data_IF_016607609877
#
_entry.id   IF_016607609877
#
_cell.length_a   1.000
_cell.length_b   1.000
_cell.length_c   1.000
_cell.angle_alpha   90.00
_cell.angle_beta   90.00
_cell.angle_gamma   90.00
#
_symmetry.space_group_name_H-M   'P 1'
#
loop_
_entity.id
_entity.type
_entity.pdbx_description
1 polymer ?
#
# COMPACT_ATOMS: atom_id res chain seq x y z
N UNK A 1 -10.00 -29.05 -10.19
CA UNK A 1 -9.84 -27.53 -10.01
C UNK A 1 -8.63 -27.20 -9.99
N UNK A 2 -7.51 -26.09 -11.23
CA UNK A 2 -6.41 -25.56 -10.97
C UNK A 2 -6.22 -25.10 -9.92
N UNK A 3 -5.80 -24.87 -9.04
CA UNK A 3 -4.97 -23.98 -8.00
C UNK A 3 -4.71 -22.72 -8.59
N UNK A 4 -5.30 -21.71 -8.89
CA UNK A 4 -4.16 -20.86 -8.90
C UNK A 4 -4.02 -19.99 -8.52
N UNK A 5 -2.63 -20.20 -8.11
CA UNK A 5 -1.38 -19.78 -6.66
C UNK A 5 -0.97 -18.88 -7.45
N UNK A 6 -1.96 -17.65 -7.19
CA UNK A 6 -1.23 -15.80 -7.29
C UNK A 6 -2.15 -15.61 -6.22
N UNK A 7 -1.73 -15.77 -5.25
CA UNK A 7 -2.10 -15.61 -3.92
C UNK A 7 -0.35 -15.51 -2.87
N UNK A 8 -0.07 -14.11 -2.67
CA UNK A 8 1.11 -14.49 -1.77
C UNK A 8 0.96 -14.59 -0.36
N UNK A 9 -0.37 -14.62 0.17
CA UNK A 9 -0.74 -15.21 1.05
C UNK A 9 -1.73 -16.74 1.05
N UNK A 10 -1.85 -17.17 -0.06
CA UNK A 10 -2.68 -18.34 0.15
C UNK A 10 -1.54 -19.70 -0.80
N UNK A 11 -1.25 -20.14 -0.36
CA UNK A 11 -0.30 -21.17 -0.72
C UNK A 11 -0.92 -22.59 -1.34
N UNK A 12 -0.68 -23.38 -2.61
CA UNK A 12 -1.32 -24.47 -2.77
C UNK A 12 -1.95 -25.25 -1.45
N UNK A 13 -3.06 -26.16 -2.16
CA UNK A 13 -3.51 -27.20 -1.13
C UNK A 13 -2.79 -28.05 -0.42
N UNK A 14 -1.80 -28.79 -1.68
CA UNK A 14 -0.31 -29.18 -0.83
C UNK A 14 0.23 -28.11 0.02
N UNK A 15 0.41 -27.55 -0.06
CA UNK A 15 1.16 -26.54 0.86
C UNK A 15 0.51 -26.58 2.38
N UNK A 16 -0.85 -25.80 2.03
CA UNK A 16 -1.76 -26.20 3.25
C UNK A 16 -1.58 -27.40 4.05
N UNK A 17 -1.50 -28.91 3.40
CA UNK A 17 -1.73 -30.08 3.77
C UNK A 17 -0.10 -30.50 4.00
N UNK A 18 0.65 -29.75 4.14
CA UNK A 18 2.33 -30.05 4.61
C UNK A 18 2.81 -28.99 5.68
N UNK A 19 2.28 -27.59 5.76
CA UNK A 19 2.94 -26.55 6.34
C UNK A 19 1.45 -26.05 7.00
N UNK A 20 1.41 -25.36 8.48
CA UNK A 20 0.45 -24.46 8.84
C UNK A 20 0.16 -23.30 8.42
N UNK A 21 -1.22 -23.20 8.65
CA UNK A 21 -1.67 -21.79 8.49
C UNK A 21 -1.01 -20.81 8.87
N UNK A 22 -0.22 -21.15 9.62
CA UNK A 22 0.90 -19.92 10.67
C UNK A 22 2.22 -20.24 10.34
N UNK A 23 2.48 -21.01 9.04
CA UNK A 23 3.92 -21.68 9.10
C UNK A 23 4.92 -20.43 8.47
N UNK A 24 4.48 -19.28 8.19
CA UNK A 24 5.71 -18.10 8.10
C UNK A 24 5.69 -17.20 9.35
N UNK A 25 4.40 -17.24 10.40
CA UNK A 25 4.97 -16.76 11.97
C UNK A 25 5.43 -17.44 12.49
N UNK A 26 5.11 -19.05 12.60
CA UNK A 26 5.98 -20.13 13.03
C UNK A 26 7.39 -19.88 12.84
N UNK A 27 7.78 -19.69 11.71
CA UNK A 27 8.98 -20.13 11.47
C UNK A 27 9.82 -18.20 11.46
N UNK A 28 8.97 -17.53 11.74
CA UNK A 28 9.72 -16.55 12.28
C UNK A 28 10.13 -16.41 13.62
N UNK A 29 9.01 -16.61 14.65
CA UNK A 29 8.98 -17.58 15.71
C UNK A 29 10.36 -18.28 15.92
N UNK A 30 10.39 -19.29 15.62
CA UNK A 30 11.62 -20.17 15.45
C UNK A 30 12.94 -19.54 15.30
N UNK A 31 12.82 -18.46 14.47
CA UNK A 31 14.44 -17.99 14.32
C UNK A 31 14.35 -16.80 15.69
N UNK A 32 13.84 -16.86 16.41
CA UNK A 32 13.54 -16.04 17.93
C UNK A 32 13.44 -14.47 17.11
N UNK A 33 12.57 -14.11 16.74
CA UNK A 33 12.36 -12.74 16.32
C UNK A 33 13.40 -12.49 15.75
N UNK A 34 14.24 -11.76 14.50
CA UNK A 34 15.29 -11.18 14.41
C UNK A 34 15.36 -9.67 14.14
N UNK A 35 14.13 -9.34 14.19
CA UNK A 35 13.63 -7.49 14.57
C UNK A 35 13.13 -7.15 15.91
N UNK A 36 13.26 -8.57 16.47
CA UNK A 36 12.30 -7.98 18.04
C UNK A 36 10.80 -6.85 18.14
N UNK A 37 10.22 -7.80 16.91
CA UNK A 37 8.65 -7.17 16.88
C UNK A 37 7.90 -7.92 18.05
N UNK A 38 8.42 -8.62 18.63
CA UNK A 38 7.54 -10.02 19.81
C UNK A 38 8.32 -9.96 21.74
N UNK A 39 7.61 -9.33 22.74
CA UNK A 39 8.04 -9.15 23.58
C UNK A 39 7.86 -10.32 24.40
N UNK A 40 9.06 -10.94 24.46
CA UNK A 40 8.59 -12.42 25.17
C UNK A 40 7.45 -13.63 24.40
N UNK A 41 7.24 -13.61 23.35
CA UNK A 41 6.96 -14.11 22.30
C UNK A 41 5.34 -14.34 22.99
N UNK A 42 4.84 -13.41 23.59
CA UNK A 42 3.16 -13.49 24.00
C UNK A 42 2.62 -11.48 23.57
N UNK A 43 3.60 -10.94 23.29
CA UNK A 43 3.45 -9.22 22.95
C UNK A 43 4.26 -8.96 21.96
N UNK A 44 3.68 -7.56 21.75
CA UNK A 44 4.54 -6.91 20.47
C UNK A 44 4.83 -5.66 20.73
N UNK A 45 6.75 -5.80 20.58
CA UNK A 45 6.68 -4.75 21.53
C UNK A 45 6.75 -3.33 20.61
N UNK A 46 6.05 -1.98 21.46
CA UNK A 46 5.91 -1.34 21.00
C UNK A 46 7.27 -0.14 20.60
N UNK A 47 8.38 -0.12 20.78
CA UNK A 47 9.32 0.65 20.53
C UNK A 47 9.71 0.17 18.71
N UNK A 48 9.84 -1.20 18.70
CA UNK A 48 10.17 -1.75 17.33
C UNK A 48 8.99 -1.41 16.86
N UNK A 49 7.57 -1.43 16.76
CA UNK A 49 6.32 -1.75 15.98
C UNK A 49 6.53 0.22 15.68
N UNK A 50 6.62 1.62 16.57
CA UNK A 50 7.10 2.41 16.19
C UNK A 50 7.97 2.64 15.34
N UNK A 51 9.06 1.98 15.46
CA UNK A 51 10.28 2.20 14.25
C UNK A 51 9.62 1.83 12.86
N UNK A 52 8.82 1.11 12.86
CA UNK A 52 8.46 0.42 11.69
C UNK A 52 7.46 1.33 11.09
N UNK A 53 6.28 2.01 12.10
CA UNK A 53 5.97 3.21 11.64
C UNK A 53 6.71 4.07 10.94
N UNK A 54 7.79 4.26 11.75
CA UNK A 54 8.47 5.22 11.05
C UNK A 54 9.04 5.21 9.87
N UNK A 55 9.41 4.17 9.69
CA UNK A 55 10.09 3.36 8.13
C UNK A 55 8.95 3.13 7.19
N UNK A 56 7.88 3.01 7.56
CA UNK A 56 7.04 3.23 6.63
C UNK A 56 6.84 4.78 5.70
N UNK A 57 6.55 5.56 7.05
CA UNK A 57 6.06 6.95 6.60
C UNK A 57 7.24 7.21 5.98
N UNK A 58 8.44 7.26 6.13
CA UNK A 58 9.65 8.01 5.18
C UNK A 58 9.27 7.33 3.60
N UNK A 59 9.42 5.60 3.96
CA UNK A 59 8.71 5.29 2.20
C UNK A 59 7.73 5.83 1.56
N UNK A 60 6.44 5.98 2.40
CA UNK A 60 5.40 6.59 1.62
C UNK A 60 6.22 7.82 1.25
N UNK A 61 6.40 9.24 2.09
CA UNK A 61 7.39 10.13 1.43
C UNK A 61 7.95 9.93 0.13
N UNK A 62 8.92 8.78 0.25
CA UNK A 62 9.92 8.67 -0.98
C UNK A 62 8.99 8.12 -2.36
N UNK A 63 7.64 7.32 -1.96
CA UNK A 63 6.81 6.65 -3.12
C UNK A 63 6.49 8.06 -3.63
N UNK A 64 5.89 8.75 -3.09
CA UNK A 64 4.76 9.86 -3.26
C UNK A 64 6.08 10.94 -4.45
N UNK A 65 7.41 11.59 -3.96
CA UNK A 65 8.26 12.04 -4.42
C UNK A 65 8.36 11.31 -6.21
N UNK A 66 8.74 9.75 -5.90
CA UNK A 66 8.69 9.26 -7.20
C UNK A 66 7.80 9.25 -8.21
N UNK A 67 6.87 8.68 -7.19
CA UNK A 67 5.26 9.13 -8.20
C UNK A 67 4.91 10.78 -9.12
N UNK A 68 5.28 11.80 -7.93
CA UNK A 68 5.49 12.72 -8.55
C UNK A 68 6.44 13.19 -9.81
N UNK A 69 7.70 12.94 -9.68
CA UNK A 69 8.76 13.15 -10.42
C UNK A 69 8.41 12.31 -11.45
N UNK A 70 8.38 10.75 -11.48
CA UNK A 70 8.34 9.58 -12.27
C UNK A 70 6.99 9.32 -13.17
N UNK A 71 6.18 10.24 -13.11
CA UNK A 71 4.62 10.30 -13.98
C UNK A 71 5.06 11.23 -15.27
N UNK A 72 6.34 11.55 -15.29
CA UNK A 72 6.13 12.70 -16.44
C UNK A 72 6.08 14.29 -16.29
N UNK A 73 4.32 14.28 -16.33
CA UNK A 73 3.44 15.62 -16.27
C UNK A 73 2.86 15.39 -14.85
N UNK A 74 3.89 15.79 -14.11
CA UNK A 74 3.07 15.69 -12.56
C UNK A 74 1.94 16.72 -11.72
N UNK A 75 0.64 16.31 -11.46
CA UNK A 75 -0.38 16.79 -11.00
C UNK A 75 -0.31 17.86 -10.01
N UNK A 76 -0.59 18.96 -9.60
CA UNK A 76 -0.52 19.96 -8.74
C UNK A 76 -0.25 19.63 -7.56
N UNK A 77 0.22 20.09 -6.23
CA UNK A 77 0.45 19.20 -4.90
C UNK A 77 -1.09 18.82 -4.15
N UNK A 78 -2.07 20.07 -4.82
CA UNK A 78 -3.40 19.73 -4.05
C UNK A 78 -4.35 18.93 -5.17
N UNK A 79 -4.20 18.54 -6.25
CA UNK A 79 -4.61 17.72 -6.58
C UNK A 79 -4.44 16.23 -6.50
N UNK A 80 -3.00 16.34 -6.54
CA UNK A 80 -2.35 14.82 -6.00
C UNK A 80 -2.74 14.11 -4.66
N UNK A 81 -3.15 15.09 -3.93
CA UNK A 81 -3.42 14.92 -1.77
C UNK A 81 -4.69 14.65 -2.52
N UNK A 82 -5.24 14.21 -3.31
CA UNK A 82 -6.83 14.07 -3.73
C UNK A 82 -6.76 12.84 -4.35
N UNK A 83 -5.89 12.13 -4.91
CA UNK A 83 -5.84 10.76 -5.16
C UNK A 83 -6.24 9.85 -4.14
N UNK A 84 -6.99 9.01 -5.02
CA UNK A 84 -8.06 7.87 -4.26
C UNK A 84 -7.77 6.48 -4.67
N UNK A 85 -7.46 5.34 -4.17
CA UNK A 85 -7.09 4.26 -4.81
C UNK A 85 -8.22 3.03 -4.67
N UNK A 86 -9.53 4.06 -3.79
CA UNK A 86 -10.61 3.00 -3.98
C UNK A 86 -11.88 4.19 -3.92
N UNK A 87 -12.78 3.81 -4.61
CA UNK A 87 -14.09 4.60 -4.62
C UNK A 87 -14.39 4.58 -2.75
N UNK A 88 -14.47 6.07 -3.06
CA UNK A 88 -15.45 6.61 -1.66
C UNK A 88 -16.55 6.98 -1.87
N UNK A 89 -17.99 7.09 -0.73
CA UNK A 89 -19.20 7.83 -1.20
C UNK A 89 -19.08 9.36 -1.79
N UNK A 90 -17.74 9.80 -1.67
CA UNK A 90 -17.73 11.28 -1.72
C UNK A 90 -16.73 11.61 -3.32
N UNK A 91 -16.32 10.71 -3.48
CA UNK A 91 -15.81 10.49 -5.32
C UNK A 91 -15.20 9.15 -5.33
N UNK A 92 -15.26 8.78 -7.09
CA UNK A 92 -14.43 7.52 -7.63
C UNK A 92 -13.07 7.58 -7.62
N UNK A 93 -12.47 6.20 -7.53
CA UNK A 93 -10.62 6.25 -7.65
C UNK A 93 -10.01 7.08 -8.71
N UNK A 94 -8.77 7.67 -8.40
CA UNK A 94 -7.56 7.88 -9.27
C UNK A 94 -6.74 6.94 -10.14
N UNK A 95 -6.62 5.89 -9.63
CA UNK A 95 -5.81 4.76 -9.65
C UNK A 95 -6.01 3.23 -10.47
N UNK A 96 -5.62 2.79 -11.00
CA UNK A 96 -5.84 1.59 -12.16
C UNK A 96 -4.62 1.14 -12.35
N UNK A 97 -5.02 0.12 -12.37
CA UNK A 97 -3.78 -0.85 -13.55
C UNK A 97 -4.32 -1.53 -15.13
N UNK A 98 -3.66 -0.88 -15.88
CA UNK A 98 -3.31 -0.65 -17.05
C UNK A 98 -2.28 -0.66 -17.80
N UNK A 99 -2.56 -1.77 -19.07
CA UNK A 99 -1.05 -2.11 -19.85
C UNK A 99 0.26 -2.55 -18.96
N UNK A 100 -0.34 -3.34 -17.72
CA UNK A 100 0.94 -3.89 -17.09
C UNK A 100 1.49 -2.89 -15.92
N UNK A 101 1.32 -1.50 -16.25
CA UNK A 101 1.43 -0.31 -15.14
C UNK A 101 0.16 0.35 -14.65
N UNK A 102 0.85 1.29 -13.40
CA UNK A 102 -0.47 2.17 -12.61
C UNK A 102 -0.66 3.31 -13.74
N UNK A 103 -2.06 3.23 -14.29
CA UNK A 103 -2.37 4.44 -14.51
C UNK A 103 -3.08 5.70 -13.67
N UNK A 104 -2.84 6.92 -13.28
CA UNK A 104 -3.42 7.54 -12.76
C UNK A 104 -4.33 8.92 -13.59
N UNK A 105 -5.30 8.79 -12.84
CA UNK A 105 -6.68 9.80 -13.46
C UNK A 105 -6.68 10.35 -12.70
N UNK A 106 -6.19 11.74 -12.83
CA UNK A 106 -6.99 13.06 -11.75
C UNK A 106 -8.06 13.68 -12.77
N UNK A 107 -8.88 15.16 -12.35
CA UNK A 107 -9.27 15.92 -13.08
C UNK A 107 -8.93 17.26 -12.42
N UNK A 108 -8.36 17.84 -13.58
CA UNK A 108 -8.12 19.08 -13.20
C UNK A 108 -8.92 20.24 -13.08
N UNK A 109 -9.25 20.96 -12.28
CA UNK A 109 -9.90 21.97 -11.88
C UNK A 109 -9.88 23.58 -12.34
N UNK A 110 -8.61 23.60 -12.56
CA UNK A 110 -8.17 25.20 -12.72
C UNK A 110 -9.08 25.60 -14.21
N UNK A 111 -9.59 26.71 -14.68
CA UNK A 111 -10.75 27.33 -15.28
C UNK A 111 -12.26 26.40 -15.64
N UNK A 112 -12.24 25.57 -14.48
CA UNK A 112 -13.71 25.30 -14.25
C UNK A 112 -14.91 26.08 -14.39
N UNK A 113 -14.36 27.21 -13.85
CA UNK A 113 -15.63 28.81 -13.91
C UNK A 113 -15.34 29.08 -15.11
N UNK A 114 -14.48 29.20 -15.60
CA UNK A 114 -14.48 29.73 -17.21
C UNK A 114 -14.97 28.77 -18.39
N UNK A 115 -14.99 27.40 -18.37
CA UNK A 115 -15.27 26.11 -19.44
C UNK A 115 -16.48 25.11 -18.65
N UNK A 116 -16.79 25.23 -17.46
CA UNK A 116 -17.97 24.57 -16.78
C UNK A 116 -17.50 23.15 -16.37
N UNK A 117 -16.54 22.56 -17.14
CA UNK A 117 -15.79 21.32 -17.01
C UNK A 117 -14.45 21.16 -16.73
N UNK A 118 -13.84 20.05 -15.57
CA UNK A 118 -13.05 19.68 -15.06
C UNK A 118 -11.98 18.81 -16.22
N UNK A 119 -10.83 19.33 -16.45
CA UNK A 119 -9.72 18.79 -17.76
C UNK A 119 -9.30 17.15 -17.13
N UNK A 120 -9.40 16.37 -18.15
CA UNK A 120 -9.01 14.83 -17.44
C UNK A 120 -7.63 15.09 -17.50
N UNK A 121 -6.79 14.44 -17.00
CA UNK A 121 -5.31 14.24 -16.88
C UNK A 121 -4.69 12.81 -16.66
N UNK A 122 -4.16 12.07 -17.90
CA UNK A 122 -3.68 10.69 -17.97
C UNK A 122 -2.15 10.92 -17.53
N UNK A 123 -1.66 9.70 -16.36
CA UNK A 123 -0.69 9.41 -16.59
C UNK A 123 -0.15 8.05 -16.35
N UNK A 124 1.30 7.73 -16.89
CA UNK A 124 1.36 6.04 -16.88
C UNK A 124 2.87 6.10 -15.59
N UNK A 125 2.98 4.74 -14.50
CA UNK A 125 3.77 5.48 -14.13
C UNK A 125 4.91 4.26 -14.83
N UNK A 126 6.39 4.65 -14.77
CA UNK A 126 7.09 3.49 -15.09
C UNK A 126 6.81 2.04 -14.38
N UNK A 127 7.22 1.28 -15.26
CA UNK A 127 7.43 -0.55 -14.90
C UNK A 127 7.78 -0.71 -13.34
N UNK A 128 8.87 -0.35 -13.02
CA UNK A 128 9.47 -0.85 -11.69
C UNK A 128 8.67 0.38 -11.10
N UNK A 129 8.13 1.68 -11.24
CA UNK A 129 7.25 2.32 -10.29
C UNK A 129 6.33 1.51 -9.60
N UNK A 130 5.64 0.90 -10.60
CA UNK A 130 4.43 0.60 -10.60
C UNK A 130 4.70 -0.60 -9.71
N UNK A 131 5.79 -1.37 -9.55
CA UNK A 131 5.78 -2.90 -9.36
C UNK A 131 5.89 -1.90 -7.69
N UNK A 132 6.47 -0.93 -7.53
CA UNK A 132 6.88 -0.64 -5.73
C UNK A 132 5.84 -0.07 -5.45
N UNK A 133 4.92 0.70 -5.77
CA UNK A 133 3.69 1.27 -5.43
C UNK A 133 2.81 -0.02 -5.63
N UNK A 134 2.56 -1.25 -6.22
CA UNK A 134 1.68 -1.95 -6.02
C UNK A 134 2.23 -2.88 -5.09
N UNK A 135 3.41 -3.09 -4.53
CA UNK A 135 4.28 -3.59 -3.09
C UNK A 135 3.33 -2.83 -1.68
N UNK A 136 3.98 -1.89 -1.97
CA UNK A 136 3.15 -0.76 -1.02
C UNK A 136 2.03 -0.60 -0.40
N UNK A 137 1.06 -1.05 -1.30
CA UNK A 137 0.01 -0.95 -1.60
C UNK A 137 -0.56 -2.48 -0.84
N UNK A 138 -0.39 -3.34 -1.07
CA UNK A 138 -0.64 -4.71 -0.72
C UNK A 138 -0.22 -5.29 0.29
N UNK A 139 1.08 -4.60 0.53
CA UNK A 139 1.26 -5.55 1.94
C UNK A 139 1.74 -3.95 3.07
N UNK A 140 2.33 -2.78 2.32
CA UNK A 140 2.98 -1.88 3.59
C UNK A 140 1.87 -0.99 4.14
N UNK A 141 0.80 -0.36 3.11
CA UNK A 141 -0.60 0.15 3.65
C UNK A 141 -0.76 -0.18 4.47
N UNK A 142 -1.80 -1.34 4.46
CA UNK A 142 -2.81 -2.22 4.98
C UNK A 142 -1.74 -2.56 6.32
N UNK A 143 -0.61 -2.62 6.72
CA UNK A 143 -0.23 -3.29 7.56
C UNK A 143 0.01 -2.21 8.93
N UNK A 144 0.49 -1.52 8.12
CA UNK A 144 0.65 0.27 8.52
C UNK A 144 -0.80 0.30 9.34
N UNK A 145 -1.69 0.35 8.64
CA UNK A 145 -2.95 0.89 8.71
C UNK A 145 -3.69 0.07 10.27
N UNK A 146 -2.70 -1.26 10.20
CA UNK A 146 -3.59 -2.52 11.09
C UNK A 146 -2.63 -2.02 12.54
N UNK A 147 -1.25 -1.65 12.48
CA UNK A 147 -0.75 -1.00 13.57
C UNK A 147 -1.09 0.21 14.03
N UNK A 148 -1.56 1.35 13.15
CA UNK A 148 -2.25 2.56 13.97
C UNK A 148 -3.74 2.33 14.45
N UNK A 149 -4.40 1.46 13.91
CA UNK A 149 -5.77 1.08 14.49
C UNK A 149 -5.46 0.71 15.57
N UNK A 150 -4.73 -0.51 15.91
CA UNK A 150 -3.84 -1.34 17.19
C UNK A 150 -3.64 -0.27 18.59
N UNK A 151 -2.78 1.02 17.76
CA UNK A 151 -2.60 1.18 18.87
C UNK A 151 -3.59 2.70 19.47
N UNK A 152 -4.24 3.24 18.63
CA UNK A 152 -5.20 3.78 18.49
C UNK A 152 -6.78 3.00 19.53
N UNK A 153 -6.93 2.03 19.50
CA UNK A 153 -7.61 0.82 20.12
C UNK A 153 -7.40 0.68 21.31
N UNK A 154 -5.63 0.72 21.95
CA UNK A 154 -5.27 0.39 23.06
C UNK A 154 -5.29 1.25 24.09
N UNK A 155 -6.34 2.01 23.97
CA UNK A 155 -6.43 4.01 24.87
C UNK A 155 -7.29 3.76 25.65
N UNK A 156 -8.07 1.98 25.90
CA UNK A 156 -9.07 1.77 27.09
C UNK A 156 -9.10 0.63 27.39
#
# INVERSE_FOLDING_TARGET
MVDVGFNYLVASAKYHNQYSGRYLLESWMAAGDPWGFSKYGETWDRSTVQKWLDMANELTKALYFCVHCGCGQPARGTEEMTVKIVNTPEAMRNVFWRNGTFMIQTTYHKGQSISGHGKTRVVFLPGLLSQHLHHYLAFIRPTQIFWINLTIYNIY
#
